data_IF_768956587465
#
_entry.id   IF_768956587465
#
_cell.length_a   1.000
_cell.length_b   1.000
_cell.length_c   1.000
_cell.angle_alpha   90.00
_cell.angle_beta   90.00
_cell.angle_gamma   90.00
#
_symmetry.space_group_name_H-M   'P 1'
#
loop_
_entity.id
_entity.type
_entity.pdbx_description
1 polymer ?
#
# COMPACT_ATOMS: atom_id res chain seq x y z
N UNK A 1 -14.07 -62.04 -23.31
CA UNK A 1 -12.43 -60.99 -22.63
C UNK A 1 -13.50 -59.66 -22.48
N UNK A 2 -13.55 -59.30 -20.98
CA UNK A 2 -13.91 -58.38 -20.68
C UNK A 2 -12.57 -57.10 -19.96
N UNK A 3 -12.47 -56.28 -20.77
CA UNK A 3 -11.05 -55.20 -20.21
C UNK A 3 -11.54 -54.58 -19.26
N UNK A 4 -10.93 -54.75 -18.56
CA UNK A 4 -10.98 -53.66 -16.99
C UNK A 4 -10.55 -52.65 -17.38
N UNK A 5 -10.91 -51.11 -17.51
CA UNK A 5 -9.86 -50.09 -17.68
C UNK A 5 -9.89 -49.59 -16.24
N UNK A 6 -8.67 -49.55 -15.96
CA UNK A 6 -8.40 -48.73 -14.45
C UNK A 6 -8.33 -47.55 -14.40
N UNK A 7 -9.17 -46.64 -14.64
CA UNK A 7 -9.01 -44.91 -14.43
C UNK A 7 -8.23 -44.34 -13.04
N UNK A 8 -6.43 -44.47 -13.31
CA UNK A 8 -6.09 -43.67 -12.70
C UNK A 8 -6.23 -42.37 -12.10
N UNK A 9 -6.85 -42.04 -11.11
CA UNK A 9 -7.27 -40.43 -10.64
C UNK A 9 -6.05 -39.76 -9.92
N UNK A 10 -4.69 -39.43 -10.54
CA UNK A 10 -3.78 -38.49 -9.87
C UNK A 10 -4.51 -37.65 -9.26
N UNK A 11 -4.71 -37.64 -8.12
CA UNK A 11 -4.61 -36.20 -7.08
C UNK A 11 -3.65 -35.48 -6.92
N UNK A 12 -3.62 -34.19 -7.68
CA UNK A 12 -2.45 -32.82 -7.57
C UNK A 12 -2.80 -32.69 -6.67
N UNK A 13 -1.83 -33.28 -5.23
CA UNK A 13 -1.73 -32.39 -4.35
C UNK A 13 -1.45 -30.72 -4.78
N UNK A 14 -2.02 -29.95 -4.83
CA UNK A 14 -1.61 -28.49 -5.10
C UNK A 14 -1.08 -27.93 -3.31
N UNK A 15 0.05 -27.76 -3.08
CA UNK A 15 0.40 -27.11 -1.77
C UNK A 15 0.47 -25.81 -1.85
N UNK A 16 -0.77 -25.03 -1.12
CA UNK A 16 -0.80 -23.95 -1.11
C UNK A 16 -0.01 -23.43 0.10
N UNK A 17 1.13 -22.72 -0.58
CA UNK A 17 1.56 -22.21 0.39
C UNK A 17 1.37 -20.75 1.26
N UNK A 18 0.56 -21.09 2.07
CA UNK A 18 -0.55 -19.98 2.97
C UNK A 18 0.51 -19.08 3.68
N UNK A 19 0.94 -17.65 3.90
CA UNK A 19 1.25 -16.68 4.19
C UNK A 19 1.33 -17.23 5.81
N UNK A 20 2.06 -17.07 7.04
CA UNK A 20 2.38 -17.16 8.28
C UNK A 20 2.97 -16.40 9.27
N UNK A 21 2.92 -16.73 10.08
CA UNK A 21 3.66 -15.52 11.15
C UNK A 21 3.18 -14.36 10.76
N UNK A 22 1.62 -14.12 10.75
CA UNK A 22 1.30 -12.69 10.28
C UNK A 22 1.05 -11.80 11.39
N UNK A 23 2.15 -10.60 11.93
CA UNK A 23 1.85 -10.06 12.82
C UNK A 23 1.98 -8.57 12.61
N UNK A 24 1.19 -7.55 13.70
CA UNK A 24 1.17 -6.40 13.62
C UNK A 24 2.20 -5.56 14.61
N UNK A 25 3.29 -4.81 14.35
CA UNK A 25 4.07 -4.80 15.64
C UNK A 25 4.03 -3.35 15.88
N UNK A 26 2.90 -2.61 15.70
CA UNK A 26 2.12 -1.31 16.87
C UNK A 26 0.90 -1.90 17.19
N UNK A 27 0.83 -2.51 18.49
CA UNK A 27 -0.58 -2.83 18.98
C UNK A 27 -1.37 -1.76 19.43
N UNK A 28 -1.00 -0.12 19.26
CA UNK A 28 -1.59 1.19 19.05
C UNK A 28 -2.71 1.03 17.90
N UNK A 29 -1.81 0.46 16.77
CA UNK A 29 -2.38 0.69 15.32
C UNK A 29 -3.17 -0.62 15.72
N UNK A 30 -3.16 -1.72 15.79
CA UNK A 30 -4.28 -2.93 15.93
C UNK A 30 -5.53 -2.39 17.01
N UNK A 31 -5.58 -1.74 18.21
CA UNK A 31 -6.32 -1.75 18.67
C UNK A 31 -7.36 -0.91 17.69
N UNK A 32 -6.72 0.43 17.30
CA UNK A 32 -7.49 1.38 16.62
C UNK A 32 -8.58 0.65 15.44
N UNK A 33 -7.39 -0.59 14.52
CA UNK A 33 -7.70 -0.74 13.62
C UNK A 33 -9.49 -1.90 13.96
N UNK A 34 -8.98 -2.88 15.25
CA UNK A 34 -10.49 -3.58 15.86
C UNK A 34 -10.90 -2.78 16.62
N UNK A 35 -10.98 -1.54 16.50
CA UNK A 35 -12.18 -0.57 17.35
C UNK A 35 -11.78 -0.29 18.81
N UNK A 36 -10.97 -1.08 19.09
CA UNK A 36 -11.05 -0.90 20.48
C UNK A 36 -9.67 0.36 21.06
N UNK A 37 -10.39 1.58 20.88
CA UNK A 37 -10.02 3.00 21.14
C UNK A 37 -10.51 4.24 21.62
N UNK A 38 -9.89 4.89 22.66
CA UNK A 38 -10.94 6.07 22.37
C UNK A 38 -10.67 7.21 21.64
N UNK A 39 -11.37 7.73 20.96
CA UNK A 39 -10.82 8.88 19.67
C UNK A 39 -10.54 9.93 20.17
N UNK A 40 -11.05 10.66 21.52
CA UNK A 40 -10.18 11.60 22.30
C UNK A 40 -8.84 11.69 22.34
N UNK A 41 -8.34 10.36 22.65
CA UNK A 41 -6.72 10.66 22.61
C UNK A 41 -5.82 11.00 21.17
N UNK A 42 -7.16 11.20 20.21
CA UNK A 42 -6.60 11.24 18.77
C UNK A 42 -7.16 12.31 17.89
N UNK A 43 -7.19 13.40 18.81
CA UNK A 43 -8.29 14.99 18.28
C UNK A 43 -7.11 15.23 17.30
N UNK A 44 -7.57 16.24 16.23
CA UNK A 44 -6.96 16.75 15.34
C UNK A 44 -6.40 18.29 15.31
N UNK A 45 -5.53 19.07 14.76
CA UNK A 45 -4.56 19.95 15.07
C UNK A 45 -5.86 20.64 14.50
N UNK A 46 -6.38 20.66 13.21
CA UNK A 46 -7.33 21.45 12.67
C UNK A 46 -8.69 21.05 12.59
N UNK A 47 -9.60 22.07 13.33
CA UNK A 47 -11.41 22.03 13.78
C UNK A 47 -12.07 22.16 12.73
N UNK A 48 -11.86 21.22 11.66
CA UNK A 48 -12.84 21.56 10.62
C UNK A 48 -13.68 19.76 10.18
N UNK A 49 -14.97 20.23 10.17
CA UNK A 49 -15.96 19.10 9.65
C UNK A 49 -16.65 19.27 9.14
N UNK A 50 -16.47 20.52 8.36
CA UNK A 50 -17.53 19.80 6.97
C UNK A 50 -16.41 19.71 5.45
N UNK A 51 -17.14 18.50 4.56
CA UNK A 51 -16.22 17.57 3.46
C UNK A 51 -15.35 18.23 3.09
N UNK A 52 -16.15 19.68 2.39
CA UNK A 52 -15.34 20.87 0.98
C UNK A 52 -14.82 21.07 1.43
N UNK A 53 -15.10 22.04 2.90
CA UNK A 53 -13.82 22.37 3.46
C UNK A 53 -12.45 21.68 3.91
N UNK A 54 -12.56 20.09 4.15
CA UNK A 54 -11.73 19.58 3.94
C UNK A 54 -10.97 19.08 3.17
N UNK A 55 -11.54 18.97 1.96
CA UNK A 55 -11.12 18.39 0.54
C UNK A 55 -10.57 19.77 -0.12
N UNK A 56 -11.03 21.17 0.30
CA UNK A 56 -10.25 22.05 -0.28
C UNK A 56 -8.67 22.43 0.57
N UNK A 57 -8.71 22.03 1.70
CA UNK A 57 -7.57 22.47 2.33
C UNK A 57 -6.67 21.24 2.07
N UNK A 58 -7.05 20.00 1.84
CA UNK A 58 -6.30 18.79 1.38
C UNK A 58 -5.39 19.07 -0.19
N UNK A 59 -6.31 19.83 -1.08
CA UNK A 59 -6.11 19.84 -2.33
C UNK A 59 -4.70 21.37 -2.39
N UNK A 60 -5.14 22.28 -1.30
CA UNK A 60 -3.68 23.48 -1.18
C UNK A 60 -2.97 22.72 -0.35
N UNK A 61 -2.67 21.31 0.42
CA UNK A 61 -1.42 21.48 1.14
C UNK A 61 -0.45 20.40 0.86
N UNK A 62 -1.19 19.87 -0.69
CA UNK A 62 -0.61 18.47 -1.22
C UNK A 62 1.02 19.16 -2.08
N UNK A 63 2.01 18.96 -2.25
CA UNK A 63 2.83 19.65 -2.14
C UNK A 63 3.91 18.63 -3.66
N UNK A 64 3.67 19.06 -4.74
CA UNK A 64 4.20 18.53 -5.75
C UNK A 64 5.73 17.82 -5.39
N UNK A 65 6.71 19.17 -4.74
CA UNK A 65 7.99 18.82 -4.52
C UNK A 65 8.38 17.62 -3.94
N UNK A 66 7.53 17.81 -2.72
CA UNK A 66 6.87 16.76 -1.38
C UNK A 66 7.01 15.09 -2.54
N UNK A 67 6.30 15.08 -3.20
CA UNK A 67 6.10 13.78 -4.22
C UNK A 67 7.24 13.48 -5.45
N UNK A 68 7.77 14.56 -5.40
CA UNK A 68 8.93 14.37 -6.67
C UNK A 68 10.20 13.92 -5.49
N UNK A 69 10.52 14.75 -4.67
CA UNK A 69 11.64 13.86 -3.07
C UNK A 69 11.19 12.95 -2.78
N UNK A 70 9.76 12.49 -2.67
CA UNK A 70 9.86 11.14 -2.10
C UNK A 70 10.26 9.96 -3.55
N UNK A 71 9.62 10.11 -4.79
CA UNK A 71 9.83 9.41 -5.80
C UNK A 71 11.48 9.03 -5.72
N UNK A 72 12.05 10.50 -6.26
CA UNK A 72 13.75 10.09 -6.34
C UNK A 72 14.58 9.32 -4.96
N UNK A 73 13.57 9.61 -3.73
CA UNK A 73 14.34 8.58 -2.35
C UNK A 73 14.22 7.21 -2.52
N UNK A 74 13.26 6.83 -3.08
CA UNK A 74 12.39 5.29 -3.28
C UNK A 74 13.54 5.16 -4.93
N UNK A 75 13.98 6.02 -5.90
CA UNK A 75 14.52 5.59 -6.52
C UNK A 75 16.18 5.25 -6.32
N UNK A 76 16.23 5.73 -5.21
CA UNK A 76 17.76 5.95 -4.83
C UNK A 76 18.46 4.75 -3.96
N UNK A 77 17.30 3.96 -3.62
CA UNK A 77 17.40 2.70 -3.31
C UNK A 77 17.72 1.31 -4.07
N UNK A 78 18.21 1.71 -5.22
CA UNK A 78 18.99 1.01 -6.11
C UNK A 78 18.21 -0.09 -6.66
N UNK A 79 17.45 -0.79 -5.45
CA UNK A 79 16.55 -1.37 -5.85
C UNK A 79 15.50 -2.16 -4.77
N UNK A 80 14.09 -2.18 -5.26
CA UNK A 80 13.36 -2.50 -3.67
C UNK A 80 12.57 -3.63 -4.11
N UNK A 81 13.49 -5.01 -4.67
CA UNK A 81 12.84 -5.85 -5.13
C UNK A 81 12.44 -6.53 -3.71
N UNK A 82 11.63 -7.46 -3.39
CA UNK A 82 11.29 -7.98 -2.02
C UNK A 82 12.18 -8.90 -1.56
N UNK A 83 12.94 -9.81 -2.50
CA UNK A 83 14.24 -10.68 -2.08
C UNK A 83 15.43 -9.66 -1.91
N UNK A 84 15.33 -8.40 -1.84
CA UNK A 84 16.62 -7.83 -2.35
C UNK A 84 16.95 -7.72 -0.87
N UNK A 85 17.90 -6.80 -0.37
CA UNK A 85 19.00 -6.72 1.04
C UNK A 85 17.91 -5.97 2.16
N UNK A 86 17.83 -6.35 3.26
CA UNK A 86 17.11 -5.83 4.31
C UNK A 86 17.73 -5.18 5.27
N UNK A 87 19.10 -5.61 5.32
CA UNK A 87 19.99 -4.55 6.15
C UNK A 87 20.92 -3.66 5.96
N UNK A 88 20.96 -3.64 4.80
CA UNK A 88 21.58 -2.15 4.79
C UNK A 88 21.05 -0.62 4.89
N UNK A 89 21.46 -0.05 4.99
CA UNK A 89 21.43 1.64 5.69
C UNK A 89 20.41 2.60 4.17
N UNK A 90 21.47 2.19 3.21
CA UNK A 90 21.36 2.75 1.71
C UNK A 90 20.49 2.52 0.84
N UNK A 91 20.19 0.71 0.64
CA UNK A 91 19.93 0.75 -0.28
C UNK A 91 19.15 -1.18 -0.13
N UNK A 92 18.49 -1.71 -0.96
CA UNK A 92 17.36 -2.52 -1.00
C UNK A 92 16.11 -2.39 0.01
N UNK A 93 15.07 -3.40 -0.10
CA UNK A 93 14.02 -2.81 0.00
C UNK A 93 13.73 -2.87 1.83
N UNK A 94 14.96 -3.09 2.54
CA UNK A 94 15.23 -2.66 4.00
C UNK A 94 15.35 -1.77 4.25
N UNK A 95 15.97 -0.82 3.59
CA UNK A 95 16.78 0.81 3.41
C UNK A 95 15.32 1.32 3.42
N UNK A 96 14.32 1.37 2.19
CA UNK A 96 13.02 2.31 1.37
C UNK A 96 12.15 1.93 2.57
N UNK A 97 11.85 0.96 3.44
CA UNK A 97 11.37 0.46 4.12
C UNK A 97 11.21 1.23 5.33
N UNK A 98 12.51 1.13 6.29
CA UNK A 98 12.62 2.17 7.29
C UNK A 98 12.88 3.41 6.86
N UNK A 99 12.95 3.60 5.68
CA UNK A 99 12.92 5.48 5.66
C UNK A 99 11.13 5.52 5.52
N UNK A 100 10.29 5.02 5.21
CA UNK A 100 9.50 5.13 4.69
C UNK A 100 8.69 5.05 6.68
N UNK A 101 9.08 4.06 6.94
CA UNK A 101 8.84 3.84 8.27
C UNK A 101 9.22 5.53 9.55
N UNK A 102 10.33 6.08 9.17
CA UNK A 102 10.49 7.03 9.82
C UNK A 102 9.87 8.51 9.83
N UNK A 103 9.21 8.66 7.56
CA UNK A 103 8.68 9.34 7.45
C UNK A 103 7.08 9.63 8.14
N UNK A 104 6.71 8.28 8.17
CA UNK A 104 5.09 8.68 8.70
C UNK A 104 5.42 8.59 10.16
N UNK A 105 6.38 8.61 10.88
CA UNK A 105 6.79 8.75 12.84
C UNK A 105 6.78 10.22 12.07
N UNK A 106 8.02 11.12 11.49
CA UNK A 106 7.80 12.55 11.14
C UNK A 106 6.72 13.13 11.38
N UNK A 107 5.58 12.64 10.30
CA UNK A 107 4.34 13.06 10.11
C UNK A 107 3.37 13.12 11.22
N UNK A 108 3.83 11.57 12.01
CA UNK A 108 2.78 11.36 13.22
C UNK A 108 2.99 12.43 14.76
N UNK A 109 4.36 12.85 14.16
CA UNK A 109 5.21 13.94 15.20
C UNK A 109 4.30 15.13 15.21
N UNK A 110 4.34 15.59 13.82
CA UNK A 110 4.15 16.87 13.90
C UNK A 110 2.20 17.43 13.71
N UNK A 111 1.99 16.21 14.19
CA UNK A 111 0.63 15.75 14.26
C UNK A 111 0.00 15.22 15.50
N UNK A 112 0.51 15.51 16.39
CA UNK A 112 0.03 14.72 18.24
C UNK A 112 0.06 13.71 17.89
N UNK A 113 1.13 13.08 17.38
CA UNK A 113 1.44 11.53 17.69
C UNK A 113 -0.11 10.69 16.93
N UNK A 114 -0.92 11.18 16.38
CA UNK A 114 -2.39 10.63 15.70
C UNK A 114 -2.18 9.87 14.49
N UNK A 115 -1.09 9.99 14.14
CA UNK A 115 -0.73 8.25 12.97
C UNK A 115 0.21 7.77 13.59
N UNK A 116 -0.08 6.10 13.57
CA UNK A 116 -0.19 5.53 13.85
C UNK A 116 1.08 4.43 12.96
N UNK A 117 2.14 5.00 12.57
CA UNK A 117 3.33 3.91 11.96
C UNK A 117 3.20 2.25 12.47
N UNK A 118 3.09 1.37 11.55
CA UNK A 118 3.39 0.01 11.70
C UNK A 118 4.01 -0.92 10.78
N UNK A 119 4.63 -2.14 11.19
CA UNK A 119 4.78 -3.58 10.08
C UNK A 119 3.81 -4.24 10.16
N UNK A 120 3.62 -5.20 8.91
CA UNK A 120 2.52 -6.19 9.02
C UNK A 120 4.11 -6.99 9.06
N UNK A 121 4.56 -7.98 8.96
CA UNK A 121 5.54 -8.90 9.39
C UNK A 121 4.72 -10.29 8.83
N UNK A 122 5.16 -10.73 7.96
CA UNK A 122 4.41 -12.53 7.73
C UNK A 122 5.98 -12.89 7.04
N UNK A 123 5.49 -14.60 7.08
CA UNK A 123 6.63 -15.33 6.70
C UNK A 123 6.10 -15.93 5.57
N UNK A 124 6.69 -16.05 4.30
CA UNK A 124 6.26 -16.18 3.02
C UNK A 124 7.77 -16.44 2.41
N UNK A 125 8.18 -17.89 1.34
CA UNK A 125 9.11 -17.79 0.41
C UNK A 125 9.02 -17.29 -0.92
N UNK A 126 9.68 -16.01 -0.58
CA UNK A 126 9.39 -15.13 -1.91
C UNK A 126 10.73 -14.75 -2.96
N UNK A 127 11.53 -14.85 -3.63
CA UNK A 127 12.83 -14.78 -4.04
C UNK A 127 14.05 -14.78 -3.06
N UNK A 128 14.41 -16.17 -2.57
CA UNK A 128 14.78 -16.53 -1.66
C UNK A 128 14.83 -15.94 -0.17
N UNK A 129 14.35 -15.33 0.02
CA UNK A 129 13.62 -14.38 1.62
C UNK A 129 12.46 -15.05 2.20
N UNK A 130 12.48 -15.06 3.25
CA UNK A 130 11.66 -15.89 4.33
C UNK A 130 11.09 -15.24 5.09
N UNK A 131 11.23 -13.41 5.13
CA UNK A 131 10.17 -13.15 5.74
C UNK A 131 10.23 -11.67 5.26
N UNK A 132 8.92 -10.78 5.21
CA UNK A 132 8.60 -9.81 4.73
C UNK A 132 7.52 -8.92 5.46
N UNK A 133 7.92 -7.54 4.86
CA UNK A 133 7.13 -6.75 5.76
C UNK A 133 6.35 -5.44 4.90
N UNK A 134 5.11 -5.40 5.10
CA UNK A 134 4.54 -4.44 4.54
C UNK A 134 4.65 -3.21 5.61
N UNK A 135 4.61 -2.21 5.18
CA UNK A 135 4.49 -0.79 6.07
C UNK A 135 3.15 0.00 5.52
N UNK A 136 2.47 0.10 7.18
CA UNK A 136 1.28 1.11 7.29
C UNK A 136 1.73 1.87 7.91
N UNK A 137 0.31 2.99 8.17
CA UNK A 137 0.19 4.29 9.11
C UNK A 137 -1.44 4.14 9.54
N UNK A 138 -1.17 3.93 10.80
CA UNK A 138 -3.10 4.01 10.90
C UNK A 138 -3.66 5.24 11.45
N UNK A 139 -4.75 6.04 10.49
CA UNK A 139 -5.08 7.24 11.26
C UNK A 139 -6.43 7.35 12.09
N UNK A 140 -6.64 7.14 13.32
CA UNK A 140 -7.76 6.87 13.99
C UNK A 140 -8.77 7.89 13.51
N UNK A 141 -10.22 7.09 13.30
CA UNK A 141 -11.10 7.85 13.03
C UNK A 141 -12.32 7.70 13.90
N UNK A 142 -13.15 9.10 14.11
CA UNK A 142 -13.80 9.67 15.45
C UNK A 142 -15.07 9.04 15.52
N UNK A 143 -15.47 7.84 15.07
CA UNK A 143 -17.28 7.43 14.79
C UNK A 143 -16.93 6.29 15.50
N UNK A 144 -16.82 5.81 16.49
CA UNK A 144 -16.75 4.62 16.94
C UNK A 144 -17.74 3.19 16.78
N UNK A 145 -19.48 4.06 16.23
CA UNK A 145 -20.45 3.22 15.98
C UNK A 145 -20.13 2.20 14.89
N UNK A 146 -18.93 2.70 14.15
CA UNK A 146 -18.80 1.63 12.89
C UNK A 146 -17.02 1.94 12.46
N UNK A 147 -16.76 0.99 13.22
CA UNK A 147 -14.95 -0.05 12.92
C UNK A 147 -15.15 -0.15 11.83
N UNK A 148 -15.50 0.07 10.44
CA UNK A 148 -14.98 0.12 9.59
C UNK A 148 -13.62 0.71 9.24
N UNK A 149 -12.75 0.01 8.33
CA UNK A 149 -11.32 0.72 8.08
C UNK A 149 -11.85 0.66 6.45
N UNK A 150 -10.68 2.51 6.17
CA UNK A 150 -10.63 2.67 4.73
C UNK A 150 -9.02 2.43 4.38
N UNK A 151 -9.01 1.91 3.30
CA UNK A 151 -7.68 1.65 3.45
C UNK A 151 -6.61 2.54 1.40
N UNK A 152 -6.02 3.21 1.76
CA UNK A 152 -5.26 3.90 0.77
C UNK A 152 -4.12 3.37 0.46
N UNK A 153 -3.91 1.92 -0.52
CA UNK A 153 -2.40 1.35 -0.86
C UNK A 153 -1.95 1.79 -1.84
N UNK A 154 -0.56 1.29 -1.73
CA UNK A 154 -0.04 1.28 -3.22
C UNK A 154 1.29 0.05 -2.63
N UNK A 155 1.90 -0.61 -3.97
CA UNK A 155 2.94 -1.63 -3.26
C UNK A 155 4.24 -0.51 -3.62
N UNK A 156 5.25 -0.94 -2.64
CA UNK A 156 6.94 -0.40 -2.86
C UNK A 156 7.68 -1.08 -3.40
N UNK A 157 7.40 -2.31 -3.67
CA UNK A 157 8.83 -2.89 -4.38
C UNK A 157 8.98 -2.67 -5.64
N UNK A 158 9.51 -3.01 -5.91
CA UNK A 158 9.82 -2.71 -7.95
C UNK A 158 10.84 -3.89 -8.13
N UNK A 159 11.05 -4.33 -9.04
CA UNK A 159 11.47 -5.03 -10.00
C UNK A 159 12.11 -4.94 -11.29
N UNK A 160 13.38 -5.40 -11.93
CA UNK A 160 13.74 -5.91 -13.09
C UNK A 160 12.84 -7.10 -13.97
N UNK A 161 13.11 -6.95 -15.33
CA UNK A 161 12.35 -8.26 -16.20
C UNK A 161 12.66 -9.61 -15.62
N UNK A 162 13.25 -9.85 -14.89
CA UNK A 162 13.79 -11.31 -14.08
C UNK A 162 12.98 -11.11 -12.50
N UNK A 163 11.80 -11.70 -12.63
CA UNK A 163 11.47 -11.16 -11.11
C UNK A 163 12.18 -11.26 -9.79
N UNK A 164 13.35 -12.02 -9.84
CA UNK A 164 13.76 -12.49 -8.67
C UNK A 164 15.18 -11.78 -8.44
N UNK A 165 15.67 -11.57 -10.02
CA UNK A 165 17.01 -10.57 -9.81
C UNK A 165 16.71 -9.17 -9.03
N UNK A 166 17.73 -9.82 -7.82
CA UNK A 166 17.68 -8.90 -6.00
C UNK A 166 18.75 -7.83 -6.36
N UNK A 167 19.60 -7.88 -7.11
CA UNK A 167 20.82 -7.35 -7.60
C UNK A 167 20.25 -6.03 -8.80
N UNK A 168 19.71 -6.32 -9.86
CA UNK A 168 19.77 -5.38 -11.10
C UNK A 168 19.40 -3.89 -10.02
N UNK A 169 19.44 -2.92 -11.28
CA UNK A 169 19.02 -1.64 -10.88
C UNK A 169 17.73 -1.45 -11.21
N UNK A 170 16.98 -1.47 -10.18
CA UNK A 170 14.91 -1.41 -10.16
C UNK A 170 14.41 -0.18 -9.64
N UNK A 171 15.00 0.56 -9.77
CA UNK A 171 14.35 2.19 -9.41
C UNK A 171 13.01 2.30 -9.12
N UNK A 172 12.17 2.08 -10.11
CA UNK A 172 10.71 1.67 -10.57
C UNK A 172 10.15 3.05 -9.97
N UNK A 173 9.97 4.20 -10.72
CA UNK A 173 9.45 5.24 -10.35
C UNK A 173 8.35 5.42 -10.27
N UNK A 174 8.01 5.11 -11.50
CA UNK A 174 6.23 5.24 -11.95
C UNK A 174 5.87 3.66 -10.95
N UNK A 175 6.26 2.61 -11.66
CA UNK A 175 5.94 1.27 -10.95
C UNK A 175 6.66 0.75 -9.44
N UNK A 176 6.36 0.91 -8.51
CA UNK A 176 5.11 1.90 -8.38
C UNK A 176 5.84 2.85 -7.31
N UNK A 177 6.96 3.78 -7.25
CA UNK A 177 7.08 4.94 -7.04
C UNK A 177 5.98 5.97 -6.62
N UNK A 178 5.60 6.38 -7.75
CA UNK A 178 4.76 6.93 -7.99
C UNK A 178 3.44 6.82 -6.70
N UNK A 179 2.82 5.74 -7.14
CA UNK A 179 1.33 5.35 -6.01
C UNK A 179 2.01 5.46 -4.61
N UNK A 180 3.48 4.82 -4.48
CA UNK A 180 4.09 5.05 -2.53
C UNK A 180 4.50 6.60 -2.64
N UNK A 181 4.58 7.70 -3.17
CA UNK A 181 4.63 8.82 -2.73
C UNK A 181 3.41 9.22 -2.70
N UNK A 182 2.36 8.71 -3.48
CA UNK A 182 1.40 9.91 -3.09
C UNK A 182 0.62 9.32 -1.60
N UNK A 183 0.45 7.85 -1.36
CA UNK A 183 0.02 7.44 -0.11
C UNK A 183 0.81 8.01 1.27
N UNK A 184 2.52 8.35 0.99
CA UNK A 184 2.89 9.35 1.53
C UNK A 184 2.97 10.28 1.95
N UNK A 185 2.64 11.16 1.20
CA UNK A 185 1.59 12.71 0.83
C UNK A 185 0.47 12.72 1.33
N UNK A 186 -0.28 11.80 1.08
CA UNK A 186 -1.48 11.95 1.71
C UNK A 186 -1.88 11.51 3.16
N UNK A 187 -0.82 10.66 3.60
CA UNK A 187 -0.73 10.38 5.16
C UNK A 187 0.10 11.51 5.77
N UNK A 188 1.05 12.28 5.27
CA UNK A 188 1.09 13.68 5.85
C UNK A 188 -0.27 14.86 6.09
N UNK A 189 -0.72 14.65 4.75
CA UNK A 189 -1.85 15.99 5.18
C UNK A 189 -3.18 15.41 5.45
N UNK A 190 -3.77 14.46 5.11
CA UNK A 190 -4.79 14.09 6.12
C UNK A 190 -4.41 13.73 7.83
N UNK A 191 -3.42 13.39 7.69
CA UNK A 191 -3.29 13.31 9.53
C UNK A 191 -3.36 14.63 10.25
N UNK A 192 -3.49 15.81 9.59
CA UNK A 192 -4.05 16.94 10.13
C UNK A 192 -5.13 16.92 10.78
N UNK A 193 -5.89 16.42 10.08
CA UNK A 193 -8.00 16.40 9.92
C UNK A 193 -8.38 15.41 10.51
N UNK A 194 -9.70 15.53 11.01
CA UNK A 194 -10.55 14.34 11.79
C UNK A 194 -11.33 13.67 10.35
N UNK A 195 -11.32 12.49 10.02
CA UNK A 195 -12.32 11.38 9.63
C UNK A 195 -13.27 10.64 10.21
N UNK A 196 -14.58 10.57 10.21
CA UNK A 196 -15.41 9.27 10.51
C UNK A 196 -14.68 7.88 10.64
N UNK A 197 -13.88 7.51 9.67
CA UNK A 197 -13.40 6.43 9.63
C UNK A 197 -11.78 6.33 9.80
N UNK A 198 -11.77 5.49 10.36
CA UNK A 198 -9.80 4.96 10.36
C UNK A 198 -9.41 4.90 8.99
N UNK A 199 -8.66 5.58 8.70
CA UNK A 199 -7.68 5.41 7.53
C UNK A 199 -6.56 4.68 7.46
N UNK A 200 -6.26 3.75 6.57
CA UNK A 200 -4.58 3.27 6.74
C UNK A 200 -3.85 3.29 5.61
N UNK A 201 -2.95 4.03 5.64
CA UNK A 201 -1.82 3.94 4.68
C UNK A 201 -1.32 3.01 4.66
N UNK A 202 -1.39 2.02 3.11
CA UNK A 202 -0.62 0.76 3.02
C UNK A 202 0.41 1.02 1.80
N UNK A 203 1.72 0.77 2.15
CA UNK A 203 2.40 0.19 1.06
C UNK A 203 2.83 -1.20 0.93
N UNK A 204 2.37 -2.29 -0.08
CA UNK A 204 2.43 -3.70 0.37
C UNK A 204 3.91 -4.08 -0.16
N UNK A 205 4.07 -5.31 -0.12
CA UNK A 205 5.88 -5.84 -0.53
C UNK A 205 5.26 -6.78 -1.28
N UNK A 206 6.35 -7.30 -2.29
CA UNK A 206 5.60 -8.42 -2.90
C UNK A 206 4.37 -8.48 -3.75
N UNK A 207 4.09 -7.78 -4.25
CA UNK A 207 3.28 -7.21 -5.27
C UNK A 207 3.26 -7.82 -6.40
N UNK A 208 4.61 -7.80 -6.99
CA UNK A 208 5.47 -8.29 -8.35
C UNK A 208 5.54 -9.26 -7.99
N UNK A 209 5.49 -10.17 -7.07
CA UNK A 209 5.93 -11.44 -7.06
C UNK A 209 4.08 -12.19 -7.28
N UNK A 210 3.58 -11.68 -6.75
CA UNK A 210 1.96 -11.96 -7.11
C UNK A 210 1.28 -11.66 -5.93
N UNK A 211 1.11 -10.73 -5.56
CA UNK A 211 0.08 -9.61 -4.57
C UNK A 211 0.23 -10.01 -3.39
N UNK A 212 1.48 -10.66 -2.71
CA UNK A 212 1.34 -10.96 -1.55
C UNK A 212 1.56 -10.40 0.02
N UNK A 213 1.99 -9.64 -0.50
CA UNK A 213 2.14 -8.01 0.35
C UNK A 213 0.53 -7.76 0.76
N UNK A 214 -0.55 -7.69 -0.06
CA UNK A 214 -1.96 -7.44 -0.23
C UNK A 214 -2.69 -8.73 0.65
N UNK A 215 -2.66 -9.33 -0.18
CA UNK A 215 -3.22 -10.77 0.58
C UNK A 215 -2.66 -10.98 1.63
N UNK A 216 -1.30 -11.01 2.06
CA UNK A 216 -0.98 -11.38 3.83
C UNK A 216 -1.96 -10.03 4.85
N UNK A 217 -2.02 -8.97 4.18
CA UNK A 217 -3.10 -8.43 4.93
C UNK A 217 -4.01 -8.05 5.00
N UNK A 218 -4.81 -8.88 3.91
CA UNK A 218 -6.39 -9.25 3.69
C UNK A 218 -6.50 -10.17 4.75
N UNK A 219 -5.30 -11.20 4.72
CA UNK A 219 -5.78 -12.74 5.34
C UNK A 219 -5.66 -12.05 7.37
N UNK A 220 -4.78 -10.98 7.54
CA UNK A 220 -4.50 -10.05 9.09
C UNK A 220 -6.25 -9.91 9.39
N UNK A 221 -6.83 -8.59 7.92
CA UNK A 221 -7.58 -8.20 8.43
C UNK A 221 -9.25 -9.31 9.05
N UNK A 222 -8.98 -10.22 7.96
CA UNK A 222 -10.05 -11.14 8.13
C UNK A 222 -9.84 -12.25 9.44
N UNK A 223 -8.79 -12.44 9.53
CA UNK A 223 -8.19 -13.16 11.00
C UNK A 223 -8.28 -12.02 12.57
N UNK A 224 -8.37 -11.39 12.07
CA UNK A 224 -9.26 -10.16 13.03
C UNK A 224 -10.60 -9.19 13.26
N UNK A 225 -10.95 -10.20 11.79
CA UNK A 225 -12.52 -9.77 11.79
C UNK A 225 -12.75 -8.33 11.78
N UNK A 226 -12.01 -7.50 11.32
CA UNK A 226 -12.10 -6.13 10.57
C UNK A 226 -12.49 -5.93 9.71
N UNK A 227 -13.67 -4.95 9.98
CA UNK A 227 -14.30 -5.01 8.66
C UNK A 227 -13.86 -3.46 7.24
N UNK A 228 -13.80 -3.66 6.35
CA UNK A 228 -13.15 -3.23 5.73
C UNK A 228 -14.33 -2.68 4.33
N UNK A 229 -14.14 -1.10 4.37
CA UNK A 229 -15.14 -0.36 3.59
C UNK A 229 -14.95 -0.24 2.29
N UNK A 230 -13.77 0.09 1.86
CA UNK A 230 -13.16 0.18 0.96
C UNK A 230 -11.98 0.53 0.56
N UNK A 231 -11.14 -0.04 -0.72
CA UNK A 231 -9.59 -0.26 -0.71
C UNK A 231 -9.75 0.92 -2.08
N UNK A 232 -8.61 1.90 -2.16
CA UNK A 232 -7.99 2.55 -3.06
C UNK A 232 -6.46 2.43 -3.43
N UNK A 233 -7.18 1.49 -4.12
CA UNK A 233 -5.28 1.02 -4.93
C UNK A 233 -4.48 2.03 -5.67
N UNK A 234 -3.17 2.52 -5.49
CA UNK A 234 -2.87 4.02 -6.31
C UNK A 234 -1.60 3.17 -7.09
N UNK A 235 -2.16 2.54 -8.55
CA UNK A 235 -0.64 1.98 -8.88
C UNK A 235 -0.16 2.77 -10.37
N UNK A 236 0.81 3.35 -10.61
CA UNK A 236 1.63 3.73 -11.88
C UNK A 236 0.76 5.03 -12.15
N UNK A 237 0.77 5.66 -10.98
CA UNK A 237 -0.56 7.30 -10.91
C UNK A 237 1.04 8.50 -11.39
N UNK A 238 2.03 8.14 -11.86
CA UNK A 238 3.05 9.36 -12.50
C UNK A 238 3.15 9.22 -13.94
N UNK A 239 2.25 8.52 -14.50
CA UNK A 239 2.28 9.02 -16.02
C UNK A 239 1.38 9.59 -16.26
N UNK A 240 1.83 10.00 -17.36
CA UNK A 240 0.76 10.91 -18.62
C UNK A 240 -0.60 9.39 -19.29
N UNK A 241 -1.25 10.19 -19.57
CA UNK A 241 -2.28 9.50 -19.99
C UNK A 241 -1.95 9.61 -21.88
N UNK A 242 -1.70 8.92 -22.53
CA UNK A 242 -1.76 8.86 -23.73
C UNK A 242 -0.68 9.51 -24.77
N UNK A 243 0.89 9.08 -23.47
CA UNK A 243 2.20 9.26 -24.32
C UNK A 243 2.59 8.02 -25.12
N UNK A 244 3.75 8.00 -25.65
CA UNK A 244 4.35 6.75 -26.32
C UNK A 244 4.03 5.75 -25.72
N UNK A 245 3.87 5.30 -24.47
CA UNK A 245 4.07 3.90 -24.03
C UNK A 245 2.56 3.62 -23.44
N UNK A 246 1.29 4.37 -23.84
CA UNK A 246 -0.01 4.09 -23.68
C UNK A 246 -0.20 2.83 -24.41
N UNK A 247 -0.35 2.24 -22.87
CA UNK A 247 -1.84 1.03 -23.08
C UNK A 247 -2.89 0.44 -23.75
N UNK A 248 -3.68 -0.14 -23.69
CA UNK A 248 -5.22 -0.34 -24.36
C UNK A 248 -5.87 -0.17 -22.63
N UNK A 249 -7.08 0.84 -22.74
CA UNK A 249 -7.84 1.29 -24.45
C UNK A 249 -6.88 2.77 -24.78
N UNK A 250 -6.07 2.57 -26.11
CA UNK A 250 -5.37 4.05 -26.49
C UNK A 250 -6.42 4.91 -26.36
N UNK A 251 -5.80 6.04 -26.16
CA UNK A 251 -6.42 7.52 -26.44
C UNK A 251 -6.46 7.41 -27.95
N UNK A 252 -7.27 8.65 -28.36
CA UNK A 252 -8.08 9.03 -29.93
C UNK A 252 -7.86 10.54 -30.19
N UNK A 253 -6.88 10.81 -30.52
CA UNK A 253 -5.94 10.72 -31.48
C UNK A 253 -5.05 10.13 -30.71
N UNK A 254 -4.26 8.68 -31.07
CA UNK A 254 -2.84 8.85 -30.96
C UNK A 254 -1.84 9.75 -30.91
N UNK A 255 -1.05 9.49 -29.62
CA UNK A 255 -0.44 10.78 -29.42
C UNK A 255 -0.88 11.72 -28.58
N UNK A 256 -2.24 11.91 -28.45
CA UNK A 256 -2.68 12.89 -27.50
C UNK A 256 -2.43 13.20 -25.88
N UNK A 257 -1.63 13.85 -25.74
CA UNK A 257 -0.96 14.16 -23.91
C UNK A 257 -1.67 14.48 -23.45
N UNK A 258 -2.82 13.89 -22.45
CA UNK A 258 -2.88 14.35 -21.17
C UNK A 258 -2.63 14.46 -19.45
N UNK A 259 -1.90 15.20 -19.71
CA UNK A 259 -1.24 15.68 -18.14
C UNK A 259 -2.04 16.02 -16.81
N UNK A 260 -3.32 15.94 -16.95
CA UNK A 260 -4.27 17.08 -15.99
C UNK A 260 -5.29 15.24 -15.83
N UNK A 261 -5.18 14.31 -16.11
CA UNK A 261 -6.50 13.25 -15.78
C UNK A 261 -5.42 11.95 -15.77
N UNK A 262 -5.93 11.07 -14.80
CA UNK A 262 -5.82 9.44 -13.88
C UNK A 262 -7.09 8.94 -14.86
N UNK A 263 -6.61 7.53 -14.86
CA UNK A 263 -7.31 6.31 -15.16
C UNK A 263 -7.69 5.93 -13.43
N UNK A 264 -9.25 6.00 -13.40
CA UNK A 264 -10.00 5.56 -12.49
C UNK A 264 -10.45 3.71 -12.90
N UNK A 265 -10.20 2.90 -12.24
CA UNK A 265 -10.57 1.66 -12.43
C UNK A 265 -11.54 1.28 -11.30
N UNK A 266 -12.84 1.00 -11.35
CA UNK A 266 -13.55 0.23 -10.25
C UNK A 266 -13.94 -1.29 -10.00
N UNK A 267 -13.84 -2.00 -9.64
CA UNK A 267 -14.76 -3.40 -9.48
C UNK A 267 -16.07 -2.82 -9.51
N UNK A 268 -16.63 -2.73 -10.78
CA UNK A 268 -18.11 -2.75 -11.10
C UNK A 268 -18.82 -3.73 -10.30
N UNK A 269 -19.41 -3.44 -9.29
CA UNK A 269 -20.45 -4.78 -8.44
C UNK A 269 -21.57 -4.03 -9.68
N UNK A 270 -22.37 -5.02 -10.50
CA UNK A 270 -23.37 -4.82 -11.75
C UNK A 270 -24.55 -3.68 -11.19
N UNK A 271 -24.20 -2.76 -10.28
CA UNK A 271 -25.24 -1.85 -9.75
C UNK A 271 -25.16 -0.29 -9.33
N UNK A 272 -23.97 0.05 -10.15
CA UNK A 272 -23.63 1.34 -10.29
C UNK A 272 -24.43 2.31 -11.21
#
# INVERSE_FOLDING_TARGET
>A
MKALFTIIVLLQAHFVFSQSNIICTNPAAELVMTGNYDPANYTATVIVSHPDSITAGLAQEINADSLHSYIEKLGSFHTRNSGADTVSDTKGIGAARRWMFQKFQEFSTVNNNRLLPSYLQFDLAICNAGRHKNIFAVLPGMDTSDHSIIIIESHMDSRCEVLCDTACLAQGSDDNGSGTALIMELARVMSRYSFNRTIVFLANTAEEQGLYGSEAFADYVQQKGIPVKAVMNNDIVGGILCGETSSAPSCSPFGAIDSTQVRLFSYGGFNS
#
